data_IF_179619895154
#
_entry.id   IF_179619895154
#
_cell.length_a   1.000
_cell.length_b   1.000
_cell.length_c   1.000
_cell.angle_alpha   90.00
_cell.angle_beta   90.00
_cell.angle_gamma   90.00
#
_symmetry.space_group_name_H-M   'P 1'
#
loop_
_entity.id
_entity.type
_entity.pdbx_description
1 polymer ?
#
# COMPACT_ATOMS: atom_id res chain seq x y z
N UNK A 1 1.32 -0.24 -4.25
CA UNK A 1 0.42 -1.02 -3.06
C UNK A 1 -0.77 -0.21 -3.10
N UNK A 2 -1.95 -0.71 -3.26
CA UNK A 2 -3.71 -0.56 -3.31
C UNK A 2 -3.89 -1.07 -1.57
N UNK A 3 -4.43 -0.47 -0.94
CA UNK A 3 -5.76 -0.67 -0.05
C UNK A 3 -6.53 -0.53 -0.65
N UNK A 4 -7.65 -1.66 -1.07
CA UNK A 4 -9.34 -1.62 -1.29
C UNK A 4 -9.76 -2.07 -0.11
N UNK A 5 -11.42 -1.84 0.05
CA UNK A 5 -12.04 -2.40 0.74
C UNK A 5 -12.61 -3.89 0.25
N UNK A 6 -12.56 -4.73 0.87
CA UNK A 6 -12.74 -6.11 0.58
C UNK A 6 -13.96 -6.79 0.17
N UNK A 7 -15.20 -6.00 -0.07
CA UNK A 7 -16.40 -6.15 -0.46
C UNK A 7 -16.46 -5.68 -1.81
N UNK A 8 -16.34 -4.11 -1.69
CA UNK A 8 -16.65 -2.99 -3.17
C UNK A 8 -15.23 -3.12 -4.08
N UNK A 9 -14.19 -3.97 -3.53
CA UNK A 9 -13.06 -3.17 -4.78
C UNK A 9 -12.32 -2.25 -4.84
N UNK A 10 -12.88 -0.78 -4.13
CA UNK A 10 -12.90 0.48 -3.88
C UNK A 10 -11.54 0.44 -3.70
N UNK A 11 -10.44 1.24 -4.60
CA UNK A 11 -8.84 1.85 -3.77
C UNK A 11 -9.52 2.91 -2.35
N UNK A 12 -9.16 2.57 -1.48
CA UNK A 12 -9.44 3.45 0.18
C UNK A 12 -7.61 3.81 0.02
N UNK A 13 -7.13 3.62 0.01
CA UNK A 13 -5.11 3.99 0.08
C UNK A 13 -4.55 3.42 -0.86
N UNK A 14 -2.99 4.27 -0.77
CA UNK A 14 -2.25 3.94 -1.49
C UNK A 14 -0.85 4.60 -0.84
N UNK A 15 0.12 3.52 -1.23
CA UNK A 15 1.32 3.50 -1.23
C UNK A 15 2.41 3.15 -2.12
N UNK A 16 3.39 3.49 -2.47
CA UNK A 16 4.32 3.48 -3.61
C UNK A 16 5.62 3.93 -3.02
N UNK A 17 6.66 3.08 -3.28
CA UNK A 17 8.19 3.06 -3.18
C UNK A 17 9.03 2.77 -4.03
N UNK A 18 10.19 3.94 -4.40
CA UNK A 18 11.30 2.91 -5.11
C UNK A 18 11.75 2.06 -4.46
N UNK A 19 12.53 0.89 -4.87
CA UNK A 19 13.22 0.19 -3.84
C UNK A 19 14.71 0.58 -3.62
N UNK A 20 15.06 2.11 -4.11
CA UNK A 20 16.35 2.41 -3.62
C UNK A 20 16.32 2.95 -2.34
N UNK A 21 14.65 3.28 -2.18
CA UNK A 21 14.75 3.86 -0.78
C UNK A 21 13.94 2.63 0.34
N UNK A 22 14.20 1.10 -0.04
CA UNK A 22 13.67 0.34 0.65
C UNK A 22 13.79 0.30 2.85
N UNK A 23 14.70 1.05 2.90
CA UNK A 23 15.04 1.62 4.11
C UNK A 23 13.91 3.23 4.56
N UNK A 24 13.40 3.34 3.92
CA UNK A 24 12.15 4.46 4.15
C UNK A 24 12.77 5.64 4.00
N UNK A 25 12.52 6.97 4.16
CA UNK A 25 12.73 8.54 4.54
C UNK A 25 12.87 9.03 2.59
N UNK A 26 14.02 9.88 2.49
CA UNK A 26 14.10 10.44 1.51
C UNK A 26 15.84 10.20 0.97
N UNK A 27 16.59 9.27 1.57
CA UNK A 27 17.76 9.37 1.34
C UNK A 27 18.23 7.95 0.29
N UNK A 28 18.34 8.02 -0.91
CA UNK A 28 18.48 6.14 -1.23
C UNK A 28 19.45 5.56 -1.43
N UNK A 29 19.48 4.30 -1.29
CA UNK A 29 20.33 2.65 -0.53
C UNK A 29 20.68 1.88 -1.95
N UNK A 30 21.65 1.74 -2.58
CA UNK A 30 22.15 0.99 -3.59
C UNK A 30 21.65 -0.32 -2.95
N UNK A 31 20.93 -1.05 -4.65
CA UNK A 31 20.23 -2.31 -4.33
C UNK A 31 20.90 -3.00 -5.25
N UNK A 32 21.43 -4.48 -5.17
CA UNK A 32 22.33 -5.17 -5.69
C UNK A 32 21.48 -5.93 -6.31
N UNK A 33 21.23 -6.53 -7.59
CA UNK A 33 20.80 -7.32 -8.25
C UNK A 33 20.90 -8.84 -7.62
N UNK A 34 19.59 -9.39 -7.37
CA UNK A 34 19.32 -11.05 -6.77
C UNK A 34 19.12 -10.58 -5.11
N UNK A 35 19.51 -9.39 -4.18
CA UNK A 35 19.60 -9.35 -3.08
C UNK A 35 17.29 -9.04 -2.63
N UNK A 36 17.19 -9.77 -1.49
CA UNK A 36 16.09 -9.39 -0.80
C UNK A 36 16.39 -8.44 0.37
N UNK A 37 15.46 -7.33 0.05
CA UNK A 37 15.39 -6.40 1.01
C UNK A 37 14.01 -6.48 1.38
N UNK A 38 14.22 -5.73 2.75
CA UNK A 38 12.58 -5.27 3.33
C UNK A 38 12.05 -4.23 2.73
N UNK A 39 11.19 -4.14 2.44
CA UNK A 39 10.45 -2.50 1.76
C UNK A 39 9.98 -2.15 2.92
N UNK A 40 10.25 -1.19 3.69
CA UNK A 40 9.41 -0.08 4.82
C UNK A 40 8.82 1.25 4.33
N UNK A 41 7.73 0.39 3.89
CA UNK A 41 6.46 1.26 3.27
C UNK A 41 5.43 2.31 4.00
N UNK A 42 4.99 2.97 3.24
CA UNK A 42 4.34 4.19 4.23
C UNK A 42 2.78 4.62 3.50
N UNK A 43 1.75 4.49 3.82
CA UNK A 43 0.61 4.95 2.99
C UNK A 43 0.25 6.19 3.24
N UNK A 44 -0.11 6.66 2.12
CA UNK A 44 -0.46 8.38 2.09
C UNK A 44 -1.52 8.20 2.92
N UNK A 45 -1.70 9.78 3.94
CA UNK A 45 -2.81 10.11 4.71
C UNK A 45 -4.12 9.05 4.08
N UNK A 46 -4.96 8.72 5.17
CA UNK A 46 -6.17 7.72 4.81
C UNK A 46 -7.39 8.46 5.86
N UNK A 47 -8.69 8.83 5.81
CA UNK A 47 -9.21 8.79 5.98
C UNK A 47 -10.98 8.16 5.37
N UNK A 48 -10.89 7.35 6.11
CA UNK A 48 -11.94 6.12 5.55
C UNK A 48 -12.53 5.87 6.88
N UNK A 49 -14.00 5.67 6.54
CA UNK A 49 -14.40 4.25 7.84
C UNK A 49 -15.13 3.48 6.56
N UNK A 50 -14.82 2.34 7.22
CA UNK A 50 -14.73 0.77 7.01
C UNK A 50 -16.10 0.37 7.67
N UNK A 51 -17.18 0.21 6.71
CA UNK A 51 -18.48 0.04 7.18
C UNK A 51 -18.52 -1.38 7.74
N UNK A 52 -19.35 -2.32 8.63
CA UNK A 52 -19.18 -3.14 9.65
C UNK A 52 -19.28 -4.60 8.62
N UNK A 53 -18.70 -5.64 8.85
CA UNK A 53 -18.50 -7.12 7.97
C UNK A 53 -17.82 -7.21 6.98
N UNK A 54 -16.89 -5.15 6.14
CA UNK A 54 -16.37 -5.42 5.29
C UNK A 54 -14.52 -5.39 5.96
N UNK A 55 -13.81 -5.48 4.60
CA UNK A 55 -12.38 -6.21 5.38
C UNK A 55 -11.09 -5.01 4.50
N UNK A 56 -10.30 -5.27 4.68
CA UNK A 56 -9.33 -4.81 4.28
C UNK A 56 -8.69 -5.71 3.35
N UNK A 57 -8.22 -5.64 1.71
CA UNK A 57 -7.51 -6.18 1.18
C UNK A 57 -6.18 -5.35 0.79
N UNK A 58 -5.03 -5.80 0.27
CA UNK A 58 -4.09 -5.01 -0.12
C UNK A 58 -3.64 -5.98 -1.07
N UNK A 59 -3.35 -4.82 -2.40
CA UNK A 59 -2.53 -5.14 -3.78
C UNK A 59 -1.83 -4.86 -3.74
N UNK A 60 -0.59 -6.13 -4.07
CA UNK A 60 0.95 -5.66 -4.27
C UNK A 60 1.04 -5.97 -5.60
N UNK A 61 1.50 -4.85 -5.96
CA UNK A 61 2.20 -4.68 -7.49
C UNK A 61 3.47 -4.03 -7.73
N UNK A 62 4.10 -4.60 -8.34
CA UNK A 62 5.87 -4.06 -9.04
C UNK A 62 5.76 -2.85 -9.87
N UNK A 63 4.09 -2.58 -10.55
CA UNK A 63 4.13 -1.65 -11.35
C UNK A 63 2.62 -0.78 -11.23
N UNK A 64 3.07 -0.09 -12.05
CA UNK A 64 1.50 1.38 -11.38
C UNK A 64 1.28 1.94 -12.58
N UNK A 65 -0.05 2.57 -12.19
CA UNK A 65 -0.36 3.57 -13.56
C UNK A 65 0.38 4.94 -13.56
N UNK A 66 1.00 5.43 -12.01
CA UNK A 66 1.42 6.76 -11.37
C UNK A 66 3.07 6.09 -11.29
N UNK A 67 3.87 5.51 -12.21
CA UNK A 67 4.89 5.10 -11.92
C UNK A 67 5.69 4.57 -13.01
N UNK A 68 7.34 5.13 -13.22
CA UNK A 68 8.16 4.87 -14.03
C UNK A 68 8.97 3.99 -13.69
N UNK A 69 8.84 2.84 -15.00
CA UNK A 69 9.71 1.34 -14.81
C UNK A 69 10.92 1.82 -14.50
N UNK A 70 12.00 0.93 -13.60
CA UNK A 70 12.95 1.33 -13.44
C UNK A 70 13.74 1.42 -14.74
N UNK A 71 15.18 2.13 -14.54
CA UNK A 71 15.68 2.54 -15.68
C UNK A 71 15.91 1.19 -16.92
N UNK A 72 16.53 0.10 -16.27
CA UNK A 72 16.54 -1.12 -16.90
C UNK A 72 15.71 -1.50 -17.79
N UNK A 73 14.23 -1.16 -17.61
CA UNK A 73 12.74 -1.89 -17.63
C UNK A 73 12.90 -3.37 -17.21
N UNK A 74 11.81 -4.01 -18.21
CA UNK A 74 12.01 -5.81 -18.33
C UNK A 74 13.15 -6.00 -17.80
N UNK A 75 14.27 -5.42 -17.95
CA UNK A 75 15.40 -6.61 -17.56
C UNK A 75 16.11 -6.78 -15.90
N UNK A 76 14.89 -5.44 -15.02
CA UNK A 76 15.20 -5.53 -14.51
C UNK A 76 13.95 -6.56 -13.16
N UNK A 77 13.34 -7.34 -13.38
CA UNK A 77 12.04 -7.89 -12.74
C UNK A 77 12.15 -7.73 -11.27
N UNK A 78 11.01 -6.98 -10.63
CA UNK A 78 11.15 -7.25 -9.02
C UNK A 78 10.21 -8.43 -9.02
N UNK A 79 10.58 -8.91 -7.63
CA UNK A 79 9.53 -10.15 -6.97
C UNK A 79 9.15 -9.75 -5.85
N UNK A 80 7.63 -9.19 -5.20
CA UNK A 80 7.00 -9.47 -4.32
C UNK A 80 7.08 -10.48 -3.52
N UNK A 81 7.84 -10.43 -2.15
CA UNK A 81 7.86 -12.19 -0.92
C UNK A 81 7.41 -11.58 -0.13
N UNK A 82 5.66 -12.23 0.08
CA UNK A 82 4.94 -11.95 1.21
C UNK A 82 5.62 -13.32 2.12
N UNK A 83 6.29 -12.76 3.91
CA UNK A 83 6.07 -13.85 4.36
C UNK A 83 5.55 -13.86 5.52
N UNK A 84 5.81 -14.66 6.30
CA UNK A 84 5.22 -14.62 7.67
C UNK A 84 5.54 -13.12 8.43
N UNK A 85 6.63 -13.02 8.64
CA UNK A 85 7.62 -11.69 8.80
C UNK A 85 6.87 -9.96 8.07
N UNK A 86 6.10 -10.45 6.89
CA UNK A 86 5.91 -9.30 6.44
C UNK A 86 4.16 -8.71 7.19
N UNK A 87 4.62 -7.63 7.73
CA UNK A 87 3.73 -6.84 8.77
C UNK A 87 3.18 -5.42 8.04
N UNK A 88 1.96 -4.89 8.34
CA UNK A 88 1.09 -3.79 8.09
C UNK A 88 0.33 -3.51 9.33
N UNK A 89 1.09 -2.22 9.59
CA UNK A 89 0.35 -0.94 10.94
C UNK A 89 -0.21 -0.59 10.47
N UNK A 90 -1.60 -0.83 10.81
CA UNK A 90 -2.76 0.69 10.66
C UNK A 90 -3.22 1.32 11.73
N UNK A 91 -3.10 2.46 12.13
CA UNK A 91 -3.52 3.17 13.46
C UNK A 91 -5.39 3.41 12.99
N UNK A 92 -6.21 2.36 13.76
CA UNK A 92 -7.70 2.56 13.59
C UNK A 92 -8.49 3.50 14.77
N UNK A 93 -9.04 4.17 14.36
CA UNK A 93 -9.97 4.23 15.34
C UNK A 93 -11.30 3.90 15.60
N UNK A 94 -11.87 3.08 16.45
CA UNK A 94 -13.68 3.12 16.44
C UNK A 94 -14.29 3.90 16.86
N UNK A 95 -15.55 4.13 15.92
CA UNK A 95 -16.34 5.07 15.98
C UNK A 95 -17.56 4.25 16.26
N UNK A 96 -18.33 5.05 17.05
CA UNK A 96 -19.79 5.01 17.26
C UNK A 96 -20.69 5.70 15.86
N UNK A 97 -21.92 4.98 15.75
CA UNK A 97 -22.50 5.56 14.90
C UNK A 97 -22.91 7.19 14.90
N UNK A 98 -22.96 7.31 15.68
CA UNK A 98 -23.97 8.62 16.40
C UNK A 98 -22.65 9.79 16.45
N UNK A 99 -21.37 9.36 15.97
CA UNK A 99 -20.46 10.30 15.88
C UNK A 99 -19.44 10.23 14.48
N UNK A 100 -20.09 9.92 13.59
CA UNK A 100 -19.77 9.96 12.27
C UNK A 100 -20.92 10.99 11.79
N UNK A 101 -20.35 11.34 10.58
CA UNK A 101 -21.21 12.39 9.09
C UNK A 101 -20.92 11.48 8.06
N UNK A 102 -21.78 10.53 7.84
CA UNK A 102 -22.08 9.94 6.53
C UNK A 102 -22.48 10.47 5.76
N UNK A 103 -22.01 11.15 4.74
CA UNK A 103 -22.36 11.72 3.42
C UNK A 103 -23.14 10.88 2.71
N UNK A 104 -24.31 11.01 1.62
CA UNK A 104 -24.75 10.37 1.04
C UNK A 104 -23.77 9.56 -0.73
N UNK A 105 -23.59 8.72 -0.44
CA UNK A 105 -22.71 8.05 -1.61
C UNK A 105 -23.19 7.56 -2.67
N UNK A 106 -22.35 7.96 -3.92
CA UNK A 106 -22.91 7.39 -5.16
C UNK A 106 -22.69 6.07 -4.88
N UNK A 107 -23.90 5.49 -5.79
CA UNK A 107 -23.40 4.41 -6.37
C UNK A 107 -22.35 3.92 -7.14
#
# INVERSE_FOLDING_TARGET
MEMQDSSTGIRIGHATMDIRYHEGGNEPTGVIPGETVTMMMEFQGLDHLLPSGHGIKLVMTTSGKDYLAPACGAACPVHVHITDDSTISIPFIERDNNRVLITPQRE
#
